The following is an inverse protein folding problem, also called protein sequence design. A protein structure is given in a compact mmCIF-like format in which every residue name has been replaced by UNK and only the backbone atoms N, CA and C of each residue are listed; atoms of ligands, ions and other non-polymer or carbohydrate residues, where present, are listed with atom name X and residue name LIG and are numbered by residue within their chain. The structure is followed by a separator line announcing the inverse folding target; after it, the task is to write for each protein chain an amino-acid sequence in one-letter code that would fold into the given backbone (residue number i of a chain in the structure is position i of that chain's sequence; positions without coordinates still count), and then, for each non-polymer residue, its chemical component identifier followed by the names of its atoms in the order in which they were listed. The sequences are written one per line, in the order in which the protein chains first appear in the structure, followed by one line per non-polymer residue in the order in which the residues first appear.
data_IF_380786245208
#
_entry.id   IF_380786245208
#
_cell.length_a   1.000
_cell.length_b   1.000
_cell.length_c   1.000
_cell.angle_alpha   90.00
_cell.angle_beta   90.00
_cell.angle_gamma   90.00
#
_symmetry.space_group_name_H-M   'P 1'
#
loop_
_entity.id
_entity.type
_entity.pdbx_description
1 polymer ?
#
# COMPACT_ATOMS: atom_id res chain seq x y z
N UNK A 1 20.47 9.86 -8.28
CA UNK A 1 18.75 10.14 -7.64
C UNK A 1 18.46 9.59 -7.08
N UNK A 2 18.30 8.96 -5.73
CA UNK A 2 17.59 7.91 -4.84
C UNK A 2 16.13 8.74 -4.78
N UNK A 3 15.40 7.96 -5.31
CA UNK A 3 13.87 8.02 -4.98
C UNK A 3 14.29 7.20 -4.06
N UNK A 4 13.86 7.46 -2.80
CA UNK A 4 13.95 7.02 -1.31
C UNK A 4 11.83 6.38 -1.37
N UNK A 5 11.74 5.46 -2.18
CA UNK A 5 10.09 4.33 -2.37
C UNK A 5 10.13 4.60 -0.81
N UNK A 6 9.01 5.33 -0.49
CA UNK A 6 8.43 5.05 0.84
C UNK A 6 7.76 3.91 0.84
N UNK A 7 8.14 2.77 1.25
CA UNK A 7 7.47 1.51 1.62
C UNK A 7 6.43 1.93 2.59
N UNK A 8 5.07 2.13 2.08
CA UNK A 8 3.92 2.25 2.90
C UNK A 8 4.50 0.67 3.97
N UNK A 9 4.25 0.90 5.02
CA UNK A 9 4.14 -0.27 6.04
C UNK A 9 3.48 -0.45 6.26
N UNK A 10 2.91 -1.97 5.94
CA UNK A 10 1.73 -2.84 6.25
C UNK A 10 1.43 -2.99 7.78
N UNK A 11 1.69 -1.63 8.90
CA UNK A 11 1.03 -1.65 9.69
C UNK A 11 -0.17 -1.77 9.42
N UNK A 12 -0.71 -2.58 10.18
CA UNK A 12 -2.42 -2.84 10.82
C UNK A 12 -2.65 -1.21 11.11
N UNK A 13 -4.14 -0.94 10.53
CA UNK A 13 -4.75 0.28 10.99
C UNK A 13 -4.19 0.63 12.27
N UNK A 14 -3.82 2.21 12.56
CA UNK A 14 -3.69 1.87 14.18
C UNK A 14 -5.42 1.33 14.69
N UNK A 15 -5.71 0.83 15.93
CA UNK A 15 -6.90 1.16 16.29
C UNK A 15 -7.67 2.47 16.77
N UNK A 16 -8.57 2.36 16.47
CA UNK A 16 -9.75 3.51 16.77
C UNK A 16 -10.05 3.44 18.15
N UNK A 17 -9.20 4.87 18.37
CA UNK A 17 -9.70 5.00 19.44
C UNK A 17 -10.67 6.48 19.68
N UNK A 18 -11.58 6.44 20.58
CA UNK A 18 -12.68 6.78 20.81
C UNK A 18 -12.56 6.90 22.27
N UNK A 19 -12.66 8.51 22.32
CA UNK A 19 -12.70 9.41 23.85
C UNK A 19 -13.83 10.05 24.35
N UNK A 20 -14.49 9.92 25.11
CA UNK A 20 -15.52 10.29 25.76
C UNK A 20 -15.27 11.66 26.73
N UNK A 21 -15.37 12.98 25.90
CA UNK A 21 -14.70 14.53 26.81
C UNK A 21 -15.22 14.87 27.43
N UNK A 22 -16.66 14.22 27.97
CA UNK A 22 -18.14 14.93 28.61
C UNK A 22 -18.74 14.17 28.92
N UNK A 23 -19.37 13.73 30.59
CA UNK A 23 -19.82 13.05 30.99
C UNK A 23 -19.27 11.72 30.89
N UNK A 24 -20.68 10.64 31.05
CA UNK A 24 -20.58 9.17 31.21
C UNK A 24 -21.02 8.65 30.31
N UNK A 25 -20.90 7.98 29.80
CA UNK A 25 -21.67 6.96 28.58
C UNK A 25 -22.15 5.52 29.39
N UNK A 26 -23.30 5.22 28.68
CA UNK A 26 -23.89 3.80 29.31
C UNK A 26 -22.94 3.03 28.39
N UNK A 27 -23.43 1.50 28.75
CA UNK A 27 -22.80 0.70 28.05
C UNK A 27 -23.34 0.26 26.86
N UNK A 28 -24.72 0.56 27.20
CA UNK A 28 -26.00 0.61 25.87
C UNK A 28 -25.58 1.70 24.73
N UNK A 29 -25.22 2.80 25.36
CA UNK A 29 -24.92 3.72 24.54
C UNK A 29 -23.02 3.76 23.69
N UNK A 30 -22.67 3.40 24.40
CA UNK A 30 -21.74 2.48 23.83
C UNK A 30 -21.42 1.74 22.60
N UNK A 31 -22.48 0.29 23.08
CA UNK A 31 -22.36 -0.62 22.18
C UNK A 31 -23.01 0.10 20.46
N UNK A 32 -24.39 0.92 21.33
CA UNK A 32 -25.43 2.00 19.67
C UNK A 32 -23.89 2.37 19.12
N UNK A 33 -23.45 3.50 19.58
CA UNK A 33 -22.06 3.91 19.00
C UNK A 33 -21.26 2.79 18.28
N UNK A 34 -20.82 1.93 18.49
CA UNK A 34 -20.22 1.20 18.06
C UNK A 34 -20.88 0.11 16.98
N UNK A 35 -21.88 0.51 16.86
CA UNK A 35 -22.96 -1.16 16.17
C UNK A 35 -22.65 0.29 14.83
N UNK A 36 -22.85 1.14 14.84
CA UNK A 36 -23.50 2.35 13.63
C UNK A 36 -22.06 3.07 13.19
N UNK A 37 -20.82 2.85 13.81
CA UNK A 37 -19.60 3.30 13.32
C UNK A 37 -19.08 2.15 12.34
N UNK A 38 -19.58 0.62 13.18
CA UNK A 38 -19.30 -0.73 12.28
C UNK A 38 -19.94 -0.33 10.81
N UNK A 39 -20.91 -0.23 11.09
CA UNK A 39 -21.57 -0.37 9.50
C UNK A 39 -21.52 0.87 8.50
N UNK A 40 -21.09 1.71 9.12
CA UNK A 40 -20.75 3.43 8.46
C UNK A 40 -19.44 2.67 7.84
N UNK A 41 -18.11 2.32 8.44
CA UNK A 41 -16.91 1.96 8.21
C UNK A 41 -17.22 0.80 6.66
N UNK A 42 -18.17 -0.28 7.36
CA UNK A 42 -18.20 -1.11 6.40
C UNK A 42 -18.87 -1.26 4.92
N UNK A 43 -19.78 -0.16 4.93
CA UNK A 43 -20.35 0.93 3.61
C UNK A 43 -19.34 1.99 2.63
N UNK A 44 -18.62 2.49 3.38
CA UNK A 44 -17.27 2.94 3.21
C UNK A 44 -16.27 2.29 2.16
N UNK A 45 -16.02 1.05 3.62
CA UNK A 45 -15.21 0.42 3.01
C UNK A 45 -15.68 -0.53 1.36
N UNK A 46 -16.94 -0.86 1.36
CA UNK A 46 -17.65 -1.38 0.50
C UNK A 46 -17.48 -0.73 -1.12
N UNK A 47 -17.51 0.78 -0.95
CA UNK A 47 -17.70 1.69 -1.58
C UNK A 47 -16.36 2.14 -2.08
N UNK A 48 -15.47 1.48 -1.47
CA UNK A 48 -13.79 2.09 -1.65
C UNK A 48 -13.37 1.75 -2.87
N UNK A 49 -13.00 2.38 -3.85
CA UNK A 49 -12.83 2.47 -5.96
C UNK A 49 -11.18 2.94 -5.73
N UNK A 50 -10.16 2.93 -4.23
CA UNK A 50 -9.21 3.59 -4.97
C UNK A 50 -8.17 1.69 -5.40
N UNK A 51 -7.53 1.67 -6.17
CA UNK A 51 -6.87 0.96 -6.45
C UNK A 51 -6.32 0.16 -5.55
N UNK A 52 -5.90 -0.79 -4.78
CA UNK A 52 -4.19 -1.28 -3.96
C UNK A 52 -3.07 -1.08 -4.89
N UNK A 53 -2.42 -0.78 -4.30
CA UNK A 53 -1.15 -0.88 -5.15
C UNK A 53 -0.70 -2.10 -5.18
N UNK A 54 -0.62 -2.73 -6.50
CA UNK A 54 0.07 -4.17 -7.01
C UNK A 54 1.10 -4.01 -7.57
N UNK A 55 1.82 -4.52 -7.37
CA UNK A 55 3.20 -4.95 -7.47
C UNK A 55 3.29 -6.07 -8.93
N UNK A 56 3.41 -5.67 -10.27
CA UNK A 56 3.19 -6.90 -11.09
C UNK A 56 4.40 -8.08 -10.85
N UNK A 57 4.21 -9.44 -11.31
CA UNK A 57 5.43 -10.03 -10.94
C UNK A 57 6.36 -9.75 -11.46
N UNK A 58 6.26 -8.93 -12.97
CA UNK A 58 7.89 -8.76 -13.75
C UNK A 58 7.96 -7.08 -13.32
N UNK A 59 7.51 -6.38 -12.40
CA UNK A 59 8.40 -5.62 -11.46
C UNK A 59 9.25 -6.52 -10.37
N UNK A 60 8.33 -7.05 -9.62
CA UNK A 60 9.17 -7.48 -8.71
C UNK A 60 10.35 -8.69 -9.27
N UNK A 61 10.09 -8.85 -10.53
CA UNK A 61 11.29 -10.14 -10.63
C UNK A 61 12.22 -9.34 -11.77
N UNK A 62 12.02 -7.63 -11.86
CA UNK A 62 13.04 -6.79 -13.10
C UNK A 62 14.23 -6.71 -12.90
N UNK A 63 15.23 -7.37 -13.47
CA UNK A 63 16.91 -7.30 -13.04
C UNK A 63 17.02 -5.95 -13.77
N UNK A 64 17.80 -5.18 -12.90
CA UNK A 64 18.64 -3.96 -13.51
C UNK A 64 19.28 -4.58 -15.15
N UNK A 65 19.53 -3.31 -16.20
CA UNK A 65 19.75 -3.59 -17.58
C UNK A 65 21.23 -3.52 -17.07
N UNK A 66 21.95 -4.85 -17.59
CA UNK A 66 23.57 -5.08 -17.52
C UNK A 66 23.86 -3.93 -18.55
N UNK A 67 24.84 -3.59 -18.27
CA UNK A 67 25.98 -2.68 -18.80
C UNK A 67 25.99 -3.09 -20.37
N UNK A 68 25.53 -2.21 -21.57
CA UNK A 68 25.17 -2.52 -23.30
C UNK A 68 26.61 -3.37 -23.30
N UNK A 69 26.74 -4.18 -24.67
CA UNK A 69 27.70 -4.47 -24.90
C UNK A 69 28.48 -3.45 -25.64
N UNK A 70 29.96 -3.29 -25.29
CA UNK A 70 31.38 -2.99 -26.30
C UNK A 70 30.69 -2.68 -27.50
N UNK A 71 30.17 -2.10 -28.27
CA UNK A 71 30.40 -1.92 -30.04
C UNK A 71 31.52 -1.88 -29.96
N UNK A 72 32.45 -1.32 -29.76
CA UNK A 72 33.90 -1.16 -30.11
C UNK A 72 35.02 -1.95 -30.13
N UNK A 73 34.14 -3.18 -29.49
CA UNK A 73 35.30 -4.54 -29.68
C UNK A 73 34.10 -5.27 -30.61
N UNK A 74 34.91 -5.89 -31.96
CA UNK A 74 34.45 -6.72 -32.72
C UNK A 74 33.84 -8.16 -31.75
N UNK A 75 32.94 -8.55 -32.41
CA UNK A 75 32.59 -9.78 -31.81
C UNK A 75 32.80 -10.58 -32.89
N UNK A 76 34.31 -11.41 -32.02
CA UNK A 76 34.98 -12.14 -32.73
C UNK A 76 34.74 -12.43 -34.43
N UNK A 77 34.67 -12.96 -35.48
CA UNK A 77 34.11 -13.04 -36.67
C UNK A 77 33.18 -12.21 -37.36
N UNK A 78 32.01 -11.87 -36.66
CA UNK A 78 30.93 -11.40 -37.13
C UNK A 78 31.24 -9.69 -36.78
N UNK A 79 32.10 -9.31 -37.64
CA UNK A 79 32.27 -7.69 -37.75
C UNK A 79 31.72 -7.87 -39.13
N UNK A 80 30.69 -7.15 -39.67
CA UNK A 80 30.21 -7.59 -41.35
C UNK A 80 29.13 -6.88 -41.77
#
# INVERSE_FOLDING_TARGET
MSAQESAVDGTAPAPLLLEITRGAATEEELAALIAVLGDAYETEQAEATVEEPRVSAWTRTQRPLRRPLRRDIPWGRFAG
#
